data_IF_621822494661
#
_entry.id   IF_621822494661
#
_cell.length_a   1.000
_cell.length_b   1.000
_cell.length_c   1.000
_cell.angle_alpha   90.00
_cell.angle_beta   90.00
_cell.angle_gamma   90.00
#
_symmetry.space_group_name_H-M   'P 1'
#
loop_
_entity.id
_entity.type
_entity.pdbx_description
1 polymer ?
#
# COMPACT_ATOMS: atom_id res chain seq x y z
N UNK A 1 4.60 11.08 37.87
CA UNK A 1 5.93 10.15 38.22
C UNK A 1 5.31 9.46 36.68
N UNK A 2 6.61 7.97 36.17
CA UNK A 2 6.16 6.97 35.16
C UNK A 2 5.04 6.47 34.91
N UNK A 3 4.48 6.07 36.43
CA UNK A 3 3.48 5.21 36.86
C UNK A 3 1.68 6.12 36.00
N UNK A 4 1.54 7.34 36.07
CA UNK A 4 0.90 8.20 36.01
C UNK A 4 1.13 8.33 34.29
N UNK A 5 1.84 8.52 33.70
CA UNK A 5 1.93 9.00 32.44
C UNK A 5 1.43 7.28 31.90
N UNK A 6 1.99 5.95 32.03
CA UNK A 6 1.47 4.87 32.07
C UNK A 6 0.09 4.53 31.83
N UNK A 7 -0.24 4.88 33.22
CA UNK A 7 -1.85 4.73 33.36
C UNK A 7 -2.82 5.72 32.36
N UNK A 8 -2.62 6.83 32.14
CA UNK A 8 -2.93 7.76 31.02
C UNK A 8 -2.86 7.20 29.78
N UNK A 9 -1.54 6.44 29.14
CA UNK A 9 -1.55 6.10 27.69
C UNK A 9 -2.31 4.97 28.13
N UNK A 10 -2.79 3.74 28.90
CA UNK A 10 -3.38 2.88 28.73
C UNK A 10 -4.99 3.12 28.47
N UNK A 11 -5.21 4.24 29.47
CA UNK A 11 -6.94 4.44 29.20
C UNK A 11 -6.79 4.69 27.64
N UNK A 12 -5.93 5.85 26.87
CA UNK A 12 -6.11 6.09 25.52
C UNK A 12 -5.51 4.96 24.88
N UNK A 13 -5.10 4.30 25.08
CA UNK A 13 -4.64 2.77 24.27
C UNK A 13 -5.99 2.07 24.19
N UNK A 14 -6.88 2.17 25.61
CA UNK A 14 -8.29 1.09 25.32
C UNK A 14 -9.52 2.02 24.54
N UNK A 15 -9.25 3.03 24.39
CA UNK A 15 -10.03 3.88 24.15
C UNK A 15 -10.36 4.02 22.63
N UNK A 16 -8.97 3.62 21.95
CA UNK A 16 -8.52 3.54 20.79
C UNK A 16 -8.64 2.28 20.12
N UNK A 17 -8.41 1.38 20.54
CA UNK A 17 -8.73 0.06 20.08
C UNK A 17 -9.94 -0.24 19.91
N UNK A 18 -10.94 0.42 20.77
CA UNK A 18 -12.31 -0.03 20.61
C UNK A 18 -12.94 1.44 19.49
N UNK A 19 -12.54 2.36 19.33
CA UNK A 19 -12.93 3.05 18.60
C UNK A 19 -11.99 3.70 17.14
N UNK A 20 -11.47 3.70 17.26
CA UNK A 20 -10.49 3.86 15.86
C UNK A 20 -9.03 3.56 15.61
N UNK A 21 -8.43 2.31 15.60
CA UNK A 21 -7.15 1.86 15.63
C UNK A 21 -6.29 2.63 14.17
N UNK A 22 -7.59 3.11 13.45
CA UNK A 22 -7.13 3.37 11.54
C UNK A 22 -6.85 5.01 12.23
N UNK A 23 -7.39 5.54 12.91
CA UNK A 23 -6.43 7.25 13.12
C UNK A 23 -4.99 7.15 13.90
N UNK A 24 -4.45 5.85 14.17
CA UNK A 24 -3.49 6.09 14.75
C UNK A 24 -2.29 5.92 14.01
N UNK A 25 -2.29 4.74 13.55
CA UNK A 25 -1.50 4.34 12.02
C UNK A 25 -1.01 4.31 11.06
N UNK A 26 -2.26 6.11 10.94
CA UNK A 26 -2.04 6.41 9.48
C UNK A 26 -2.44 5.42 8.66
N UNK A 27 -3.66 6.52 7.58
CA UNK A 27 -4.20 5.37 6.57
C UNK A 27 -3.75 4.57 5.56
N UNK A 28 -2.73 5.15 5.35
CA UNK A 28 -1.50 5.04 4.21
C UNK A 28 -0.65 3.68 4.00
N UNK A 29 -0.71 3.01 3.49
CA UNK A 29 0.29 1.79 3.51
C UNK A 29 1.68 2.08 3.15
N UNK A 30 1.91 3.41 2.00
CA UNK A 30 3.07 4.41 1.52
C UNK A 30 2.78 5.63 1.94
N UNK A 31 3.98 5.74 3.30
CA UNK A 31 4.08 7.25 3.91
C UNK A 31 5.55 7.49 2.85
N UNK A 32 6.59 7.01 2.77
CA UNK A 32 7.50 7.42 2.26
C UNK A 32 7.47 8.14 0.63
N UNK A 33 9.05 8.83 0.49
CA UNK A 33 8.69 9.98 -0.78
C UNK A 33 8.86 9.10 -1.93
N UNK A 34 9.08 9.09 -3.06
CA UNK A 34 8.84 8.08 -4.04
C UNK A 34 10.80 8.21 -4.38
N UNK A 35 11.57 9.08 -4.17
CA UNK A 35 12.80 9.00 -3.86
C UNK A 35 13.57 7.88 -2.92
N UNK A 36 12.98 7.70 -2.33
CA UNK A 36 12.89 6.23 -1.49
C UNK A 36 13.27 4.87 -2.03
N UNK A 37 12.95 4.84 -3.19
CA UNK A 37 12.60 4.37 -3.88
C UNK A 37 13.28 3.86 -5.20
N UNK A 38 14.01 2.47 -5.53
CA UNK A 38 14.64 2.25 -6.80
C UNK A 38 13.91 1.88 -7.93
N UNK A 39 13.25 0.88 -7.82
CA UNK A 39 12.24 -0.20 -8.50
C UNK A 39 10.58 -0.14 -8.06
N UNK A 40 9.60 0.25 -8.79
CA UNK A 40 7.92 -0.68 -8.42
C UNK A 40 7.75 -1.36 -9.08
N UNK A 41 7.65 -2.55 -9.04
CA UNK A 41 7.32 -3.63 -9.60
C UNK A 41 6.00 -3.89 -9.84
N UNK A 42 4.89 -3.74 -10.44
CA UNK A 42 3.25 -4.54 -10.58
C UNK A 42 3.09 -5.62 -11.34
N UNK A 43 1.94 -6.35 -10.61
CA UNK A 43 1.86 -7.99 -11.19
C UNK A 43 0.49 -8.26 -11.13
N UNK A 44 -0.26 -8.45 -12.00
CA UNK A 44 -1.30 -8.82 -12.15
C UNK A 44 -1.26 -10.28 -13.15
N UNK A 45 -2.46 -11.30 -12.41
CA UNK A 45 -2.58 -12.65 -13.14
C UNK A 45 -1.79 -12.93 -14.55
N UNK A 46 -1.89 -11.44 -15.73
CA UNK A 46 -2.06 -11.71 -16.94
C UNK A 46 -0.78 -10.91 -17.62
N UNK A 47 -0.53 -10.04 -16.62
CA UNK A 47 0.99 -9.03 -17.16
C UNK A 47 1.73 -8.62 -16.20
N UNK A 48 3.33 -8.03 -16.21
CA UNK A 48 3.92 -7.54 -14.91
C UNK A 48 4.15 -6.23 -15.54
N UNK A 49 4.95 -4.93 -14.97
CA UNK A 49 5.02 -4.12 -15.05
C UNK A 49 5.82 -3.14 -14.34
N UNK A 50 7.05 -2.69 -14.59
CA UNK A 50 7.86 -2.36 -13.74
C UNK A 50 8.64 -0.76 -13.74
N UNK A 51 8.49 0.35 -13.06
CA UNK A 51 9.21 1.45 -13.01
C UNK A 51 10.32 1.30 -12.49
N UNK A 52 11.59 1.73 -13.19
CA UNK A 52 13.02 1.78 -12.56
C UNK A 52 13.43 3.55 -12.65
N UNK A 53 13.82 3.53 -11.22
CA UNK A 53 13.80 4.59 -11.05
C UNK A 53 15.46 5.36 -10.61
N UNK A 54 16.37 6.16 -11.59
CA UNK A 54 17.47 5.83 -10.92
C UNK A 54 17.88 7.44 -11.61
N UNK A 55 18.16 8.34 -10.76
CA UNK A 55 19.11 9.35 -10.55
C UNK A 55 18.24 10.45 -10.94
N UNK A 56 17.06 10.37 -10.44
CA UNK A 56 15.95 11.35 -10.59
C UNK A 56 15.17 11.18 -12.29
N UNK A 57 15.83 10.07 -13.11
CA UNK A 57 14.85 9.33 -14.39
C UNK A 57 13.81 7.96 -14.23
N UNK A 58 12.98 8.29 -14.49
CA UNK A 58 11.81 7.28 -14.44
C UNK A 58 11.73 6.43 -15.91
N UNK A 59 11.81 5.76 -15.57
CA UNK A 59 11.54 4.32 -17.44
C UNK A 59 10.30 3.42 -16.40
N UNK A 60 9.56 3.29 -17.74
CA UNK A 60 7.92 2.48 -17.36
C UNK A 60 8.30 1.11 -18.35
N UNK A 61 8.96 -0.30 -17.86
CA UNK A 61 9.53 -0.99 -18.65
C UNK A 61 10.31 -0.93 -19.96
N UNK A 62 11.66 -0.17 -19.03
CA UNK A 62 12.65 0.43 -20.05
C UNK A 62 12.32 1.77 -20.97
N UNK A 63 11.14 2.01 -20.94
CA UNK A 63 10.58 3.08 -21.55
C UNK A 63 10.68 5.02 -21.09
N UNK A 64 11.70 5.56 -21.42
CA UNK A 64 11.09 6.52 -20.24
C UNK A 64 9.96 7.18 -20.32
N UNK A 65 9.92 7.60 -19.28
CA UNK A 65 8.68 7.97 -18.48
C UNK A 65 8.78 9.49 -17.91
N UNK A 66 7.96 10.41 -18.76
CA UNK A 66 7.51 12.12 -17.85
C UNK A 66 7.31 11.84 -16.32
N UNK A 67 7.91 12.57 -15.79
CA UNK A 67 7.92 13.25 -14.50
C UNK A 67 6.79 13.37 -13.92
N UNK A 68 5.64 14.10 -14.92
CA UNK A 68 4.13 13.85 -14.74
C UNK A 68 3.45 12.73 -14.29
N UNK A 69 3.89 11.61 -15.75
CA UNK A 69 3.26 10.36 -15.30
C UNK A 69 3.50 9.45 -14.06
N UNK A 70 5.04 9.31 -13.63
CA UNK A 70 5.35 9.31 -12.63
C UNK A 70 4.57 9.59 -11.66
N UNK A 71 4.95 10.83 -11.35
CA UNK A 71 3.75 11.36 -9.87
C UNK A 71 2.84 11.43 -10.00
N UNK A 72 1.65 11.30 -11.05
CA UNK A 72 0.34 10.21 -11.23
C UNK A 72 0.35 8.77 -11.04
N UNK A 73 1.19 8.04 -11.11
CA UNK A 73 1.28 6.97 -10.70
C UNK A 73 1.71 7.14 -8.86
N UNK A 74 2.63 7.74 -8.65
CA UNK A 74 3.11 7.39 -7.13
C UNK A 74 1.98 7.89 -6.43
N UNK A 75 1.14 8.69 -6.70
CA UNK A 75 0.10 9.65 -6.10
C UNK A 75 -1.20 8.68 -6.03
N UNK A 76 -1.24 7.60 -7.18
CA UNK A 76 -2.27 6.55 -6.38
C UNK A 76 -1.63 5.43 -5.95
N UNK A 77 -0.22 4.86 -5.85
CA UNK A 77 0.39 4.33 -4.81
C UNK A 77 -0.07 4.92 -3.34
N UNK A 78 0.30 6.04 -3.25
CA UNK A 78 0.59 6.91 -2.23
C UNK A 78 -1.21 6.87 -1.53
N UNK A 79 -1.89 7.40 -2.58
CA UNK A 79 -3.09 7.15 -1.81
C UNK A 79 -3.80 5.69 -1.57
N UNK A 80 -3.52 4.69 -1.52
CA UNK A 80 -3.98 3.22 -1.19
C UNK A 80 -4.01 3.64 0.33
N UNK A 81 -5.53 3.38 1.30
CA UNK A 81 -5.70 3.57 2.42
C UNK A 81 -6.16 2.02 2.60
N UNK A 82 -5.92 2.27 4.29
CA UNK A 82 -6.33 1.12 4.91
C UNK A 82 -7.90 1.95 5.81
N UNK A 83 -8.95 0.92 4.50
CA UNK A 83 -10.30 1.34 4.56
C UNK A 83 -10.67 0.71 5.35
N UNK A 84 -10.79 -0.57 6.37
CA UNK A 84 -11.21 -1.65 7.35
C UNK A 84 -10.41 -2.47 7.53
N UNK A 85 -10.52 -3.93 8.61
CA UNK A 85 -10.01 -4.49 9.09
C UNK A 85 -10.35 -5.90 7.60
N UNK A 86 -9.59 -6.85 7.60
CA UNK A 86 -9.41 -7.77 6.63
C UNK A 86 -9.81 -8.90 7.85
N UNK A 87 -11.37 -9.72 7.42
CA UNK A 87 -11.46 -11.28 7.80
C UNK A 87 -10.04 -11.92 6.60
N UNK A 88 -9.29 -12.77 7.05
CA UNK A 88 -8.35 -13.25 6.14
C UNK A 88 -9.43 -14.50 5.82
N UNK A 89 -9.75 -15.33 6.24
CA UNK A 89 -11.21 -15.94 5.65
C UNK A 89 -11.87 -15.88 4.58
N UNK A 90 -11.85 -14.64 4.28
CA UNK A 90 -12.93 -14.26 3.36
C UNK A 90 -11.84 -13.63 1.79
N UNK A 91 -10.71 -13.79 2.14
CA UNK A 91 -9.39 -13.23 1.19
C UNK A 91 -9.41 -14.48 0.08
N UNK A 92 -9.45 -14.02 -1.43
CA UNK A 92 -9.54 -14.95 -2.20
C UNK A 92 -8.51 -14.84 -3.12
N UNK A 93 -8.41 -15.23 -4.36
CA UNK A 93 -7.53 -14.85 -5.13
C UNK A 93 -6.67 -13.41 -5.54
N UNK A 94 -5.39 -13.28 -5.62
CA UNK A 94 -4.62 -12.50 -6.03
C UNK A 94 -4.83 -11.92 -7.10
N UNK A 95 -5.48 -10.52 -7.73
CA UNK A 95 -5.45 -9.76 -8.17
C UNK A 95 -4.74 -8.50 -8.80
N UNK A 96 -4.15 -8.25 -7.97
CA UNK A 96 -2.90 -7.13 -8.22
C UNK A 96 -1.85 -7.11 -7.43
N UNK A 97 -0.54 -7.32 -7.30
CA UNK A 97 0.65 -6.59 -6.48
C UNK A 97 1.21 -5.51 -7.09
N UNK A 98 1.83 -5.52 -5.57
CA UNK A 98 2.79 -4.19 -5.87
C UNK A 98 4.13 -4.68 -5.24
N UNK A 99 5.00 -4.04 -5.54
CA UNK A 99 6.65 -4.72 -5.03
C UNK A 99 7.47 -3.22 -5.06
N UNK A 100 7.92 -2.88 -3.74
CA UNK A 100 8.17 -1.57 -3.81
C UNK A 100 9.95 -1.94 -2.80
N UNK A 101 10.39 -1.36 -3.73
CA UNK A 101 12.06 -1.78 -3.77
C UNK A 101 13.25 -0.82 -3.35
N UNK A 102 13.60 -0.74 -2.20
CA UNK A 102 14.34 0.26 -1.31
C UNK A 102 15.69 0.07 -1.34
N UNK A 103 16.91 1.27 -0.93
CA UNK A 103 18.32 -0.02 -0.29
C UNK A 103 18.36 -0.89 0.67
N UNK A 104 17.61 -1.07 1.63
CA UNK A 104 17.84 -1.72 3.15
C UNK A 104 16.66 -3.06 3.32
N UNK A 105 15.62 -2.81 1.95
CA UNK A 105 14.52 -3.97 1.66
C UNK A 105 14.07 -3.85 0.59
N UNK A 106 12.90 -4.97 0.90
CA UNK A 106 11.33 -4.79 -0.26
C UNK A 106 10.60 -4.55 0.27
N UNK A 107 9.20 -3.95 0.10
CA UNK A 107 7.94 -4.31 0.62
C UNK A 107 6.84 -4.64 -0.39
N UNK A 108 6.34 -6.05 -0.07
CA UNK A 108 5.27 -6.47 -1.07
C UNK A 108 4.07 -6.23 -0.71
N UNK A 109 3.46 -5.89 -1.28
CA UNK A 109 1.56 -6.05 -1.20
C UNK A 109 0.87 -6.27 -2.45
N UNK A 110 0.01 -7.66 -2.08
CA UNK A 110 -0.88 -7.98 -2.60
C UNK A 110 -2.18 -7.69 -2.46
N UNK A 111 -3.12 -7.82 -3.50
CA UNK A 111 -4.43 -6.88 -3.56
C UNK A 111 -5.53 -8.27 -4.04
N UNK A 112 -6.12 -8.76 -2.90
CA UNK A 112 -7.17 -10.14 -2.58
C UNK A 112 -8.39 -9.95 -2.96
N UNK A 113 -9.34 -10.34 -3.96
CA UNK A 113 -10.64 -10.61 -3.89
C UNK A 113 -11.05 -10.79 -2.60
N UNK A 114 -11.78 -9.61 -2.05
CA UNK A 114 -12.61 -9.76 -0.93
C UNK A 114 -13.89 -9.82 -1.27
N UNK A 115 -14.72 -8.58 -1.77
CA UNK A 115 -15.75 -8.70 -1.44
C UNK A 115 -16.46 -7.71 -2.70
N UNK A 116 -17.31 -7.06 -3.32
CA UNK A 116 -17.47 -5.81 -4.07
C UNK A 116 -16.87 -4.59 -4.23
N UNK A 117 -16.69 -4.12 -2.94
CA UNK A 117 -15.94 -3.11 -3.03
C UNK A 117 -14.86 -2.83 -2.57
N UNK A 118 -14.25 -3.72 -1.86
CA UNK A 118 -12.69 -3.84 -1.33
C UNK A 118 -12.07 -5.03 -1.82
N UNK A 119 -10.76 -4.77 -1.74
CA UNK A 119 -9.48 -6.04 -1.96
C UNK A 119 -9.42 -6.04 -0.58
N UNK A 120 -8.77 -7.19 -0.14
CA UNK A 120 -8.14 -7.50 1.53
C UNK A 120 -6.27 -7.11 0.91
N UNK A 121 -5.76 -6.61 1.84
CA UNK A 121 -4.27 -6.22 1.07
C UNK A 121 -3.32 -7.15 2.31
N UNK A 122 -2.88 -7.92 1.95
CA UNK A 122 -1.88 -9.05 1.93
C UNK A 122 -0.45 -7.98 2.39
N UNK A 123 0.44 -7.75 3.34
CA UNK A 123 1.70 -7.27 3.17
C UNK A 123 2.40 -8.20 4.18
N UNK A 124 3.56 -8.77 3.42
CA UNK A 124 4.45 -9.34 3.46
C UNK A 124 4.09 -10.69 4.46
N UNK A 125 3.21 -11.28 3.88
CA UNK A 125 2.74 -12.76 4.22
C UNK A 125 1.14 -12.83 5.13
N UNK A 126 1.68 -11.11 5.07
CA UNK A 126 0.12 -11.44 6.53
C UNK A 126 -1.38 -10.27 5.86
N UNK A 127 -2.57 -10.81 5.85
CA UNK A 127 -3.76 -10.14 5.82
C UNK A 127 -4.90 -9.24 6.91
N UNK A 128 -3.97 -8.19 6.81
CA UNK A 128 -4.82 -7.28 7.57
C UNK A 128 -5.91 -6.48 7.82
N UNK A 129 -5.60 -5.77 6.54
CA UNK A 129 -6.30 -4.68 6.30
C UNK A 129 -7.28 -4.89 5.04
N UNK A 130 -8.23 -3.93 4.89
CA UNK A 130 -8.82 -4.32 3.55
C UNK A 130 -9.02 -2.74 2.44
N UNK A 131 -8.47 -2.63 1.28
CA UNK A 131 -8.24 -1.11 0.50
C UNK A 131 -9.82 -1.45 -0.45
N UNK A 132 -10.03 -0.08 -0.75
CA UNK A 132 -11.08 0.43 -1.57
C UNK A 132 -10.56 0.24 -3.26
N UNK A 133 -11.88 -0.95 -4.16
CA UNK A 133 -11.45 -1.08 -5.05
C UNK A 133 -10.75 0.02 -6.26
N UNK A 134 -11.55 0.63 -6.22
CA UNK A 134 -11.24 1.70 -7.17
C UNK A 134 -10.16 2.79 -7.46
N UNK A 135 -9.53 2.65 -6.10
CA UNK A 135 -8.19 3.37 -6.66
C UNK A 135 -7.51 2.54 -6.82
N UNK A 136 -7.57 1.04 -6.33
CA UNK A 136 -6.17 0.19 -7.27
C UNK A 136 -6.46 -0.43 -8.62
N UNK A 137 -7.95 -0.25 -9.23
CA UNK A 137 -8.40 -0.52 -10.33
C UNK A 137 -7.39 0.54 -11.33
N UNK A 138 -8.01 2.18 -10.54
CA UNK A 138 -7.09 2.99 -11.39
C UNK A 138 -5.63 3.29 -11.40
N UNK A 139 -4.82 2.56 -10.54
CA UNK A 139 -3.36 2.08 -10.58
C UNK A 139 -2.86 1.11 -11.37
N UNK A 140 -3.94 0.14 -11.53
CA UNK A 140 -3.82 -0.87 -12.91
C UNK A 140 -4.09 -0.88 -14.23
N UNK A 141 -4.80 0.45 -13.85
CA UNK A 141 -5.04 0.82 -15.50
C UNK A 141 -3.80 2.02 -16.56
N UNK A 142 -3.57 2.74 -15.10
CA UNK A 142 -2.19 3.95 -15.03
C UNK A 142 -0.66 2.84 -15.84
N UNK A 143 -0.62 1.99 -15.38
CA UNK A 143 0.72 0.90 -15.39
C UNK A 143 0.75 -0.02 -16.49
N UNK A 144 -0.34 -0.21 -16.82
CA UNK A 144 -0.29 -0.92 -18.25
C UNK A 144 -0.02 -0.42 -18.88
#
# INVERSE_FOLDING_TARGET
>A
GKDYVCTVLKEKTDKILNTDLFDIIGKHFVNESADSFSRIAFSTGASNSEIDINNGKETLNGKDMSSESFKNVFTLISNITMDGEADESKAKAEVFAITLTKADGTDEYKFLQYDDNYYAVERNGKTEFVTGQNNIKKLMDAVK
#
